data_IF_710664498326
#
_entry.id   IF_710664498326
#
_cell.length_a   1.000
_cell.length_b   1.000
_cell.length_c   1.000
_cell.angle_alpha   90.00
_cell.angle_beta   90.00
_cell.angle_gamma   90.00
#
_symmetry.space_group_name_H-M   'P 1'
#
loop_
_entity.id
_entity.type
_entity.pdbx_description
1 polymer ?
#
# COMPACT_ATOMS: atom_id res chain seq x y z
N UNK A 1 9.43 16.93 9.46
CA UNK A 1 9.57 16.50 8.04
C UNK A 1 8.01 16.01 7.51
N UNK A 2 7.40 16.55 6.58
CA UNK A 2 6.55 16.24 6.17
C UNK A 2 6.56 15.15 5.67
N UNK A 3 5.64 13.99 6.27
CA UNK A 3 5.15 12.78 5.83
C UNK A 3 5.12 12.67 3.99
N UNK A 4 5.77 12.76 3.07
CA UNK A 4 5.39 12.40 1.79
C UNK A 4 3.81 11.63 1.23
N UNK A 5 3.01 12.44 0.49
CA UNK A 5 1.73 12.10 0.35
C UNK A 5 1.46 11.57 -0.84
N UNK A 6 0.31 10.87 -1.57
CA UNK A 6 0.74 10.28 -2.59
C UNK A 6 1.47 9.51 -3.69
N UNK A 7 2.17 8.66 -3.00
CA UNK A 7 3.52 8.05 -3.95
C UNK A 7 2.89 6.93 -4.74
N UNK A 8 2.25 6.58 -4.78
CA UNK A 8 1.22 5.70 -5.20
C UNK A 8 0.85 6.33 -6.73
N UNK A 9 1.07 5.79 -8.07
CA UNK A 9 0.32 6.33 -8.88
C UNK A 9 -1.06 5.71 -9.69
N UNK A 10 -1.93 5.95 -10.46
CA UNK A 10 -2.62 4.93 -10.97
C UNK A 10 -1.92 4.00 -11.80
N UNK A 11 -0.83 4.53 -12.76
CA UNK A 11 -0.06 3.59 -13.24
C UNK A 11 0.71 2.64 -12.41
N UNK A 12 1.26 3.03 -11.66
CA UNK A 12 1.88 1.77 -10.79
C UNK A 12 0.53 0.78 -10.03
N UNK A 13 -0.25 1.20 -9.27
CA UNK A 13 -1.55 0.17 -9.38
C UNK A 13 -2.42 -0.54 -10.52
N UNK A 14 -1.96 0.17 -11.34
CA UNK A 14 -2.75 -0.63 -12.64
C UNK A 14 -1.51 -2.03 -13.08
N UNK A 15 -0.37 -1.35 -13.01
CA UNK A 15 0.83 -2.58 -12.90
C UNK A 15 0.72 -3.49 -11.87
N UNK A 16 0.42 -3.11 -10.59
CA UNK A 16 0.22 -3.80 -9.51
C UNK A 16 -0.82 -4.93 -10.15
N UNK A 17 -2.02 -4.49 -10.42
CA UNK A 17 -3.69 -5.15 -10.52
C UNK A 17 -3.31 -6.41 -11.22
N UNK A 18 -3.96 -7.37 -10.93
CA UNK A 18 -4.25 -9.24 -11.73
C UNK A 18 -2.87 -9.54 -11.89
N UNK A 19 -1.59 -8.97 -11.63
CA UNK A 19 -0.55 -9.26 -11.49
C UNK A 19 -0.16 -10.47 -10.39
N UNK A 20 0.29 -11.47 -10.71
CA UNK A 20 0.62 -12.70 -9.70
C UNK A 20 1.84 -12.42 -8.99
N UNK A 21 1.63 -12.73 -7.84
CA UNK A 21 2.76 -12.68 -6.52
C UNK A 21 3.23 -13.96 -6.69
N UNK A 22 4.59 -14.21 -5.97
CA UNK A 22 4.72 -15.40 -4.66
C UNK A 22 4.67 -15.01 -3.33
N UNK A 23 3.78 -13.28 -2.97
CA UNK A 23 4.14 -13.08 -1.65
C UNK A 23 3.09 -12.46 -1.53
N UNK A 24 2.38 -11.52 -0.40
CA UNK A 24 1.52 -10.46 -0.24
C UNK A 24 3.10 -9.62 0.33
N UNK A 25 2.42 -8.44 -0.86
CA UNK A 25 3.30 -7.15 -0.90
C UNK A 25 2.42 -5.99 -0.49
N UNK A 26 3.07 -5.09 0.39
CA UNK A 26 2.86 -3.84 0.88
C UNK A 26 3.26 -2.69 0.08
N UNK A 27 2.66 -1.42 -0.92
CA UNK A 27 3.37 -0.70 -1.08
C UNK A 27 2.57 0.61 -0.65
N UNK A 28 3.67 1.51 -0.20
CA UNK A 28 3.24 2.72 0.93
C UNK A 28 2.94 3.89 0.07
N UNK A 29 1.19 4.47 0.24
CA UNK A 29 0.77 5.86 -0.26
C UNK A 29 1.34 7.11 0.16
N UNK A 30 1.39 6.82 1.76
CA UNK A 30 1.53 8.14 2.87
C UNK A 30 0.97 7.74 3.50
N UNK A 31 1.68 8.79 5.02
CA UNK A 31 0.84 8.94 6.31
C UNK A 31 -0.53 7.94 6.59
N UNK A 32 0.49 6.46 7.15
CA UNK A 32 -0.19 5.27 7.00
C UNK A 32 -1.14 4.40 6.09
N UNK A 33 -1.07 5.16 4.63
CA UNK A 33 -2.38 4.67 3.58
C UNK A 33 -1.25 3.43 2.88
N UNK A 34 -1.93 2.35 2.91
CA UNK A 34 -0.69 1.52 1.72
C UNK A 34 -2.12 0.98 1.12
N UNK A 35 -1.44 0.26 -0.28
CA UNK A 35 -1.96 -0.63 -1.02
C UNK A 35 -1.10 -2.25 -0.91
N UNK A 36 -1.93 -2.81 -0.59
CA UNK A 36 -1.95 -4.27 -0.44
C UNK A 36 -1.96 -5.27 -1.50
N UNK A 37 -0.86 -5.34 -1.72
CA UNK A 37 -1.19 -6.33 -3.94
C UNK A 37 -0.64 -8.06 -3.00
N UNK A 38 -2.14 -8.70 -3.73
CA UNK A 38 -2.43 -10.68 -2.80
C UNK A 38 -1.46 -10.86 -4.28
N UNK A 39 -1.73 -12.17 -3.46
CA UNK A 39 -0.54 -13.25 -4.65
C UNK A 39 -1.04 -13.33 -5.93
N UNK A 40 -2.82 -13.27 -5.91
CA UNK A 40 -3.45 -13.37 -7.16
C UNK A 40 -3.92 -11.79 -7.64
N UNK A 41 -2.81 -11.08 -7.74
CA UNK A 41 -3.38 -10.01 -8.07
C UNK A 41 -4.16 -9.12 -7.66
N UNK A 42 -4.90 -9.11 -6.62
CA UNK A 42 -5.73 -8.65 -6.26
C UNK A 42 -5.06 -7.27 -4.83
N UNK A 43 -6.11 -6.05 -5.35
CA UNK A 43 -5.11 -5.25 -4.77
C UNK A 43 -6.36 -4.65 -3.05
N UNK A 44 -5.95 -4.00 -2.26
CA UNK A 44 -6.61 -3.77 -1.15
C UNK A 44 -6.18 -2.36 -0.16
N UNK A 45 -6.82 -1.55 -0.06
CA UNK A 45 -6.47 -0.50 0.91
C UNK A 45 -6.15 -0.62 2.36
N UNK A 46 -4.60 -0.18 3.30
CA UNK A 46 -4.44 -0.67 4.14
C UNK A 46 -4.33 0.70 4.96
N UNK A 47 -5.02 1.01 5.81
CA UNK A 47 -4.74 2.47 6.48
C UNK A 47 -4.31 1.99 8.19
N UNK A 48 -2.86 2.45 8.42
CA UNK A 48 -2.05 1.81 9.75
C UNK A 48 -1.95 3.54 10.47
N UNK A 49 -2.69 3.30 11.50
CA UNK A 49 -2.44 4.30 12.86
C UNK A 49 -2.05 3.49 14.35
N UNK A 50 -1.85 4.85 14.90
CA UNK A 50 -1.81 4.23 16.34
C UNK A 50 -2.29 5.02 17.33
N UNK A 51 -3.14 4.96 18.53
CA UNK A 51 -3.66 5.08 19.26
C UNK A 51 -3.00 5.85 20.73
N UNK A 52 -2.08 5.28 20.92
CA UNK A 52 -1.49 5.79 21.94
C UNK A 52 0.30 5.79 21.69
N UNK A 53 0.93 5.73 20.68
CA UNK A 53 2.27 6.31 20.29
C UNK A 53 3.55 5.17 21.04
N UNK A 54 2.96 4.11 21.31
CA UNK A 54 4.01 2.89 21.66
C UNK A 54 4.27 2.58 20.90
N UNK A 55 5.62 1.87 20.61
CA UNK A 55 6.62 1.23 19.77
C UNK A 55 6.47 -0.30 19.55
#
# INVERSE_FOLDING_TARGET
MAAELNKLSDKKLKNLHRKERDNIEFFADGTGLSAKASKVGGISWIFTYRLDGKS
#
